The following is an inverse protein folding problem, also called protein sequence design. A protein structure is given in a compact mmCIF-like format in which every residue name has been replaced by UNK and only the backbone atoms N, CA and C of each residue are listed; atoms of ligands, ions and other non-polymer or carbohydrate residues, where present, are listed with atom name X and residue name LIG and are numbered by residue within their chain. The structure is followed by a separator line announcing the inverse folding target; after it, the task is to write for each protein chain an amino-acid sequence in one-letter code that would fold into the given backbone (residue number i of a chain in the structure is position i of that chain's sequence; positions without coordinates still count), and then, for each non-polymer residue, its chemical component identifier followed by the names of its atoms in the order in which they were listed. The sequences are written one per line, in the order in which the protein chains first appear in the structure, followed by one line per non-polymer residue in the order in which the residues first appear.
data_IF_267866714926
#
_entry.id   IF_267866714926
#
_cell.length_a   1.000
_cell.length_b   1.000
_cell.length_c   1.000
_cell.angle_alpha   90.00
_cell.angle_beta   90.00
_cell.angle_gamma   90.00
#
_symmetry.space_group_name_H-M   'P 1'
#
loop_
_entity.id
_entity.type
_entity.pdbx_description
1 polymer ?
#
# COMPACT_ATOMS: atom_id res chain seq x y z
N UNK A 1 -14.04 15.69 27.79
CA UNK A 1 -14.43 16.91 27.56
C UNK A 1 -13.68 17.54 28.56
N UNK A 2 -13.02 17.58 29.54
CA UNK A 2 -12.71 18.89 30.78
C UNK A 2 -11.04 18.83 29.95
N UNK A 3 -10.59 17.62 29.49
CA UNK A 3 -9.34 18.40 28.93
C UNK A 3 -9.40 18.48 27.68
N UNK A 4 -10.37 19.02 26.86
CA UNK A 4 -10.34 19.55 25.55
C UNK A 4 -11.12 21.24 25.87
N UNK A 5 -11.16 21.33 27.04
CA UNK A 5 -11.53 22.36 27.37
C UNK A 5 -13.57 22.83 27.05
N UNK A 6 -13.72 21.35 26.76
CA UNK A 6 -15.45 21.92 26.43
C UNK A 6 -16.31 21.06 27.94
N UNK A 7 -17.47 21.55 27.46
CA UNK A 7 -18.96 21.32 28.37
C UNK A 7 -20.09 20.01 27.61
N UNK A 8 -20.40 18.95 28.15
CA UNK A 8 -21.36 18.46 27.61
C UNK A 8 -22.42 18.65 26.72
N UNK A 9 -22.58 18.57 25.77
CA UNK A 9 -23.97 18.98 24.58
C UNK A 9 -24.83 18.11 24.95
N UNK A 10 -26.02 18.81 24.76
CA UNK A 10 -27.28 18.64 24.38
C UNK A 10 -27.72 18.49 23.10
N UNK A 11 -28.34 16.78 22.83
CA UNK A 11 -28.65 17.05 21.31
C UNK A 11 -30.06 17.73 20.83
N UNK A 12 -30.05 18.31 19.53
CA UNK A 12 -30.98 18.58 19.28
C UNK A 12 -31.65 17.84 18.40
N UNK A 13 -33.39 17.91 18.01
CA UNK A 13 -33.63 17.17 16.63
C UNK A 13 -32.74 16.75 15.63
N UNK A 14 -32.77 15.67 15.58
CA UNK A 14 -32.20 14.85 14.27
C UNK A 14 -30.05 14.26 14.36
N UNK A 15 -29.75 15.38 15.23
CA UNK A 15 -28.11 15.38 15.87
C UNK A 15 -28.00 13.92 16.00
N UNK A 16 -28.62 13.24 16.86
CA UNK A 16 -28.32 11.50 17.38
C UNK A 16 -28.60 11.03 15.73
N UNK A 17 -29.08 10.80 14.98
CA UNK A 17 -29.41 10.07 14.01
C UNK A 17 -27.94 10.37 12.81
N UNK A 18 -27.83 11.51 13.11
CA UNK A 18 -26.23 12.26 12.07
C UNK A 18 -24.94 11.94 12.54
N UNK A 19 -25.21 11.64 14.08
CA UNK A 19 -24.18 11.47 14.87
C UNK A 19 -23.49 9.97 14.37
N UNK A 20 -25.22 9.24 14.75
CA UNK A 20 -24.56 7.55 14.26
C UNK A 20 -24.39 7.12 12.95
N UNK A 21 -25.52 7.70 11.78
CA UNK A 21 -25.52 7.20 10.65
C UNK A 21 -24.24 7.63 9.69
N UNK A 22 -23.54 6.53 9.07
CA UNK A 22 -22.33 6.93 8.51
C UNK A 22 -21.83 5.77 8.36
N UNK A 23 -20.61 5.63 7.35
CA UNK A 23 -19.58 4.32 7.56
C UNK A 23 -18.53 4.74 8.08
N UNK A 24 -18.23 5.63 9.21
CA UNK A 24 -17.05 6.51 9.24
C UNK A 24 -16.03 4.97 9.94
N UNK A 25 -16.64 4.20 10.47
CA UNK A 25 -16.11 2.60 11.43
C UNK A 25 -15.54 2.03 10.56
N UNK A 26 -16.47 1.30 9.67
CA UNK A 26 -15.84 0.77 8.14
C UNK A 26 -14.68 1.18 7.29
N UNK A 27 -14.87 2.75 6.66
CA UNK A 27 -14.14 3.53 6.21
C UNK A 27 -12.72 3.50 7.05
N UNK A 28 -12.59 3.80 8.41
CA UNK A 28 -11.41 3.83 9.06
C UNK A 28 -10.71 2.31 8.80
N UNK A 29 -11.48 1.34 9.36
CA UNK A 29 -11.19 -0.24 9.17
C UNK A 29 -10.26 -0.67 7.85
N UNK A 30 -11.17 -0.13 6.85
CA UNK A 30 -10.74 -0.32 5.56
C UNK A 30 -9.37 0.52 5.44
N UNK A 31 -9.27 1.71 5.17
CA UNK A 31 -7.94 2.58 5.70
C UNK A 31 -6.91 1.86 6.33
N UNK A 32 -6.96 1.28 7.60
CA UNK A 32 -6.15 0.74 7.86
C UNK A 32 -5.68 -0.71 7.48
N UNK A 33 -6.56 -1.14 6.90
CA UNK A 33 -6.16 -2.00 6.21
C UNK A 33 -5.21 -2.20 5.03
N UNK A 34 -5.68 -0.84 3.84
CA UNK A 34 -4.79 -0.52 2.85
C UNK A 34 -3.49 -0.03 3.38
N UNK A 35 -3.45 0.74 4.50
CA UNK A 35 -2.34 1.56 4.59
C UNK A 35 -1.12 0.02 5.08
N UNK A 36 -1.88 -0.46 5.89
CA UNK A 36 -0.81 -1.90 6.06
C UNK A 36 -0.36 -3.32 5.34
N UNK A 37 -1.74 -3.02 4.34
CA UNK A 37 -1.50 -3.65 2.91
C UNK A 37 -0.23 -2.72 1.95
N UNK A 38 0.00 -1.64 1.62
CA UNK A 38 0.55 -0.98 0.95
C UNK A 38 2.24 -0.92 1.59
N UNK A 39 2.23 -1.25 2.92
CA UNK A 39 3.15 -1.33 3.97
C UNK A 39 4.05 -2.91 3.72
N UNK A 40 3.18 -3.48 3.62
CA UNK A 40 3.51 -4.91 3.50
C UNK A 40 3.97 -5.35 2.03
N UNK A 41 3.68 -4.72 1.08
CA UNK A 41 3.42 -4.23 -0.44
C UNK A 41 5.13 -4.31 -0.54
N UNK A 42 5.49 -3.00 0.17
CA UNK A 42 6.99 -2.45 -0.27
C UNK A 42 7.57 -3.59 0.33
N UNK A 43 7.13 -4.11 1.56
CA UNK A 43 7.95 -4.97 2.19
C UNK A 43 8.26 -6.59 1.22
N UNK A 44 7.23 -6.45 0.48
CA UNK A 44 7.87 -7.65 -0.43
C UNK A 44 8.30 -7.19 -1.18
N UNK A 45 7.83 -5.97 -2.14
CA UNK A 45 9.12 -5.89 -3.00
C UNK A 45 10.67 -6.02 -3.02
N UNK A 46 10.74 -5.97 -1.57
CA UNK A 46 11.77 -5.43 -1.33
C UNK A 46 12.69 -7.02 -0.49
N UNK A 47 11.48 -8.13 -0.20
CA UNK A 47 12.23 -9.19 -0.01
C UNK A 47 12.33 -10.23 -1.35
N UNK A 48 11.41 -9.88 -1.81
CA UNK A 48 11.69 -10.44 -3.27
C UNK A 48 13.04 -10.01 -4.21
N UNK A 49 13.13 -8.73 -4.25
CA UNK A 49 14.76 -8.42 -4.70
C UNK A 49 15.50 -8.99 -4.35
N UNK A 50 15.61 -8.78 -2.97
CA UNK A 50 17.19 -9.80 -2.08
C UNK A 50 16.88 -10.92 -2.65
N UNK A 51 15.67 -11.82 -2.41
CA UNK A 51 15.87 -13.51 -2.64
C UNK A 51 16.45 -13.34 -4.25
N UNK A 52 15.58 -12.79 -4.79
CA UNK A 52 16.45 -12.43 -6.64
C UNK A 52 18.05 -12.81 -6.67
N UNK A 53 18.49 -11.64 -5.63
CA UNK A 53 20.11 -11.69 -5.69
C UNK A 53 20.50 -12.82 -5.24
N UNK A 54 19.65 -13.27 -3.97
CA UNK A 54 20.57 -14.43 -3.41
C UNK A 54 20.41 -15.96 -4.01
N UNK A 55 19.87 -16.18 -4.53
CA UNK A 55 19.28 -16.85 -6.07
C UNK A 55 20.14 -16.96 -7.30
N UNK A 56 20.97 -15.88 -7.52
CA UNK A 56 21.25 -15.99 -8.89
C UNK A 56 20.46 -15.95 -9.40
N UNK A 57 19.03 -14.80 -9.47
CA UNK A 57 17.96 -14.84 -10.43
C UNK A 57 18.14 -14.26 -11.52
N UNK A 58 17.74 -14.35 -12.69
CA UNK A 58 17.59 -13.43 -13.68
C UNK A 58 16.91 -12.18 -13.46
N UNK A 59 17.17 -10.68 -13.83
CA UNK A 59 15.93 -9.96 -13.79
C UNK A 59 15.82 -9.44 -15.06
N UNK A 60 15.75 -10.37 -16.23
CA UNK A 60 14.98 -10.66 -17.55
C UNK A 60 13.37 -10.42 -17.46
N UNK A 61 12.62 -10.75 -16.62
CA UNK A 61 11.44 -10.97 -16.17
C UNK A 61 11.23 -10.39 -15.73
N UNK A 62 11.73 -9.12 -15.86
CA UNK A 62 11.33 -7.78 -14.83
C UNK A 62 11.31 -6.00 -16.30
N UNK A 63 11.96 -6.44 -17.83
CA UNK A 63 11.98 -6.03 -18.66
C UNK A 63 10.68 -5.11 -19.08
N UNK A 64 10.67 -3.58 -18.91
CA UNK A 64 9.77 -3.43 -19.06
C UNK A 64 8.49 -3.91 -20.58
N UNK A 65 9.42 -4.10 -21.54
CA UNK A 65 8.04 -4.61 -23.05
C UNK A 65 7.86 -5.85 -22.43
N UNK A 66 7.83 -6.62 -21.58
CA UNK A 66 7.38 -7.92 -21.07
C UNK A 66 5.68 -7.55 -20.75
N UNK A 67 6.23 -6.45 -19.49
CA UNK A 67 5.23 -5.99 -18.90
C UNK A 67 3.76 -5.15 -19.60
N UNK A 68 4.45 -4.07 -20.58
CA UNK A 68 4.05 -3.19 -21.32
C UNK A 68 2.97 -4.01 -22.63
N UNK A 69 3.42 -5.28 -23.10
CA UNK A 69 2.65 -6.18 -23.96
C UNK A 69 1.64 -6.48 -23.35
N UNK A 70 1.76 -7.10 -21.87
CA UNK A 70 0.57 -7.28 -20.72
C UNK A 70 -0.22 -6.67 -20.73
N UNK A 71 0.08 -5.19 -20.38
CA UNK A 71 -0.67 -3.97 -20.16
C UNK A 71 -1.56 -3.74 -19.01
N UNK A 72 -1.41 -4.76 -17.99
CA UNK A 72 -1.87 -4.41 -16.25
C UNK A 72 -0.59 -3.18 -15.64
N UNK A 73 -1.51 -2.54 -15.20
CA UNK A 73 -0.96 -1.09 -14.71
C UNK A 73 0.26 -2.04 -13.36
N UNK A 74 -0.54 -2.13 -12.43
CA UNK A 74 -0.14 -2.89 -11.46
C UNK A 74 1.47 -3.85 -11.40
N UNK A 75 1.07 -4.56 -12.77
CA UNK A 75 2.28 -5.43 -13.02
C UNK A 75 3.25 -4.73 -13.64
N UNK A 76 2.66 -3.59 -14.10
CA UNK A 76 4.15 -2.45 -15.21
C UNK A 76 4.97 -2.09 -13.71
N UNK A 77 3.82 -1.04 -12.81
CA UNK A 77 4.05 -0.94 -11.73
C UNK A 77 5.35 -1.60 -10.96
N UNK A 78 4.99 -2.95 -10.58
CA UNK A 78 5.60 -3.98 -9.76
C UNK A 78 6.88 -4.05 -10.08
N UNK A 79 7.24 -4.23 -11.66
CA UNK A 79 8.41 -4.81 -12.21
C UNK A 79 9.36 -3.27 -12.57
N UNK A 80 8.49 -2.16 -12.66
CA UNK A 80 9.27 -0.80 -12.64
C UNK A 80 9.89 -0.74 -11.08
N UNK A 81 9.23 -0.78 -9.48
CA UNK A 81 9.79 -1.00 -8.42
C UNK A 81 10.80 -1.84 -8.11
N UNK A 82 10.47 -3.53 -9.31
CA UNK A 82 11.98 -4.47 -9.00
C UNK A 82 12.60 -3.94 -9.68
N UNK A 83 13.25 -3.12 -10.97
CA UNK A 83 13.98 -2.55 -11.59
C UNK A 83 14.69 -1.49 -10.85
N UNK A 84 14.17 -0.71 -10.10
CA UNK A 84 14.60 0.71 -9.10
C UNK A 84 15.30 -0.07 -8.36
N UNK A 85 15.10 -0.74 -7.37
CA UNK A 85 15.63 -1.91 -6.82
C UNK A 85 16.75 -2.81 -6.79
N UNK A 86 16.60 -3.93 -8.05
CA UNK A 86 17.41 -4.53 -8.94
C UNK A 86 18.89 -3.68 -9.23
N UNK A 87 18.37 -2.76 -10.35
CA UNK A 87 19.15 -1.79 -11.29
C UNK A 87 19.26 -2.60 -11.88
N UNK A 88 20.40 -2.26 -12.92
CA UNK A 88 20.93 -3.01 -14.50
C UNK A 88 21.66 -4.27 -14.29
N UNK A 89 22.50 -4.29 -12.87
CA UNK A 89 23.29 -5.21 -12.03
C UNK A 89 24.01 -5.07 -10.87
N UNK A 90 24.62 -5.97 -10.07
CA UNK A 90 24.46 -5.64 -8.70
C UNK A 90 26.36 -6.52 -8.86
N UNK A 91 27.35 -6.60 -7.78
CA UNK A 91 28.48 -7.25 -7.49
C UNK A 91 27.88 -8.79 -7.35
N UNK A 92 26.80 -9.13 -7.11
CA UNK A 92 26.28 -10.70 -6.70
C UNK A 92 25.88 -10.94 -8.23
N UNK A 93 25.61 -10.34 -9.03
CA UNK A 93 25.04 -10.93 -10.31
C UNK A 93 24.38 -9.72 -11.60
#
# INVERSE_FOLDING_TARGET
LAVAGLTPLTLAAKEGLALLNGTQVSTAYALRGLFEGEDLFAGALSCGALTVEAVLGSRAPFDPRIHAARGQRGQIDAAAAYRDLLGDGSEVS
#
